data_IF_423288381733
#
_entry.id   IF_423288381733
#
_cell.length_a   1.000
_cell.length_b   1.000
_cell.length_c   1.000
_cell.angle_alpha   90.00
_cell.angle_beta   90.00
_cell.angle_gamma   90.00
#
_symmetry.space_group_name_H-M   'P 1'
#
loop_
_entity.id
_entity.type
_entity.pdbx_description
1 polymer ?
#
# COMPACT_ATOMS: atom_id res chain seq x y z
N UNK A 1 3.83 -8.97 -7.79
CA UNK A 1 3.08 -8.75 -6.76
C UNK A 1 2.17 -9.83 -6.04
N UNK A 2 2.44 -10.89 -7.28
CA UNK A 2 0.76 -12.11 -6.74
C UNK A 2 1.34 -13.15 -5.91
N UNK A 3 2.82 -13.36 -5.88
CA UNK A 3 3.24 -14.54 -5.23
C UNK A 3 3.80 -14.62 -3.94
N UNK A 4 3.96 -13.47 -3.33
CA UNK A 4 4.67 -13.49 -1.88
C UNK A 4 3.35 -12.75 -1.63
N UNK A 5 2.51 -12.37 -1.80
CA UNK A 5 0.83 -12.14 -0.90
C UNK A 5 0.18 -13.27 -0.68
N UNK A 6 0.17 -14.19 -1.31
CA UNK A 6 -0.21 -15.93 -0.92
C UNK A 6 0.41 -16.92 -0.08
N UNK A 7 2.09 -16.60 0.31
CA UNK A 7 2.42 -16.96 1.04
C UNK A 7 2.32 -16.22 2.46
N UNK A 8 2.51 -15.01 2.36
CA UNK A 8 2.48 -14.38 3.67
C UNK A 8 1.05 -14.63 4.34
N UNK A 9 -0.43 -14.42 3.29
CA UNK A 9 -1.17 -14.80 3.40
C UNK A 9 -1.46 -16.52 4.63
N UNK A 10 -0.85 -17.49 4.06
CA UNK A 10 -1.32 -18.54 3.88
C UNK A 10 -0.35 -18.79 5.23
N UNK A 11 1.02 -18.23 5.95
CA UNK A 11 1.45 -17.87 7.15
C UNK A 11 1.25 -17.99 8.35
N UNK A 12 -0.15 -17.24 8.33
CA UNK A 12 -1.14 -16.52 8.78
C UNK A 12 -2.47 -17.36 9.02
N UNK A 13 -2.91 -17.86 7.69
CA UNK A 13 -3.91 -18.94 7.53
C UNK A 13 -4.04 -20.22 8.33
N UNK A 14 -2.86 -20.79 8.15
CA UNK A 14 -2.83 -22.22 8.26
C UNK A 14 -2.20 -22.43 9.92
N UNK A 15 -1.48 -22.29 10.56
CA UNK A 15 -1.65 -21.51 12.07
C UNK A 15 -2.92 -21.75 12.56
N UNK A 16 -3.27 -20.56 11.83
CA UNK A 16 -4.63 -20.14 12.69
C UNK A 16 -6.02 -21.11 12.73
N UNK A 17 -5.98 -22.15 11.48
CA UNK A 17 -7.19 -22.83 11.32
C UNK A 17 -6.60 -24.25 12.21
N UNK A 18 -5.35 -24.71 12.21
CA UNK A 18 -5.08 -25.50 13.55
C UNK A 18 -5.32 -24.95 14.99
N UNK A 19 -4.99 -24.03 15.03
CA UNK A 19 -5.53 -23.66 16.30
C UNK A 19 -7.30 -23.74 16.83
N UNK A 20 -8.03 -23.37 15.69
CA UNK A 20 -9.03 -23.44 15.74
C UNK A 20 -9.81 -24.98 15.75
N UNK A 21 -9.02 -25.50 15.12
CA UNK A 21 -9.52 -26.97 15.43
C UNK A 21 -8.67 -27.28 16.64
N UNK A 22 -8.02 -27.12 17.42
CA UNK A 22 -7.11 -27.99 18.37
C UNK A 22 -8.73 -27.19 19.45
N UNK A 23 -9.00 -25.80 19.51
CA UNK A 23 -10.13 -25.57 20.01
C UNK A 23 -11.40 -25.64 20.16
N UNK A 24 -11.56 -27.03 18.77
CA UNK A 24 -13.27 -27.29 18.78
C UNK A 24 -12.78 -28.70 19.33
N UNK A 25 -11.66 -29.65 19.31
CA UNK A 25 -11.18 -30.54 20.34
C UNK A 25 -11.54 -30.83 21.67
N UNK A 26 -10.98 -29.38 22.23
CA UNK A 26 -11.31 -28.87 24.03
C UNK A 26 -12.90 -29.01 23.92
N UNK A 27 -13.82 -28.63 23.11
CA UNK A 27 -15.51 -28.13 23.15
C UNK A 27 -16.40 -29.46 23.32
N UNK A 28 -15.65 -30.48 22.46
CA UNK A 28 -15.98 -31.67 22.12
C UNK A 28 -15.53 -32.33 23.28
N UNK A 29 -14.24 -32.26 23.44
CA UNK A 29 -13.85 -33.05 24.69
C UNK A 29 -14.44 -32.92 26.49
N UNK A 30 -14.68 -31.67 26.30
CA UNK A 30 -15.52 -31.23 27.33
C UNK A 30 -17.03 -31.72 27.27
N UNK A 31 -17.64 -31.89 25.95
CA UNK A 31 -19.12 -32.36 26.09
C UNK A 31 -18.85 -33.88 26.30
N UNK A 32 -18.00 -34.66 26.26
CA UNK A 32 -18.02 -35.84 26.51
C UNK A 32 -17.17 -37.04 27.62
N UNK A 33 -16.69 -35.42 28.53
CA UNK A 33 -16.39 -35.89 29.81
C UNK A 33 -16.97 -36.50 30.16
N UNK A 34 -16.59 -37.53 31.42
CA UNK A 34 -16.88 -37.95 32.33
C UNK A 34 -16.68 -37.67 33.73
N UNK A 35 -17.12 -37.01 34.89
CA UNK A 35 -16.56 -36.54 35.73
C UNK A 35 -17.42 -37.41 37.30
N UNK A 36 -15.95 -38.17 37.99
CA UNK A 36 -16.07 -39.08 38.80
C UNK A 36 -16.64 -37.71 39.99
N UNK A 37 -17.87 -38.60 40.24
CA UNK A 37 -18.52 -37.51 41.34
C UNK A 37 -17.97 -37.56 42.74
N UNK A 38 -17.11 -38.58 43.43
CA UNK A 38 -16.62 -38.35 44.16
C UNK A 38 -15.08 -37.81 44.19
N UNK A 39 -14.50 -37.98 43.22
CA UNK A 39 -12.81 -37.76 42.96
C UNK A 39 -12.92 -36.27 41.83
N UNK A 40 -13.98 -35.46 41.58
CA UNK A 40 -13.88 -35.18 40.49
C UNK A 40 -13.02 -34.83 39.42
N UNK A 41 -12.03 -36.09 39.43
CA UNK A 41 -11.47 -36.24 38.51
C UNK A 41 -12.61 -36.65 36.86
N UNK A 42 -12.07 -35.69 35.39
CA UNK A 42 -12.40 -35.74 34.43
C UNK A 42 -11.41 -36.57 33.53
N UNK A 43 -11.71 -37.92 33.08
CA UNK A 43 -11.39 -38.38 32.27
C UNK A 43 -10.76 -38.09 30.90
N UNK A 44 -10.80 -37.01 30.23
CA UNK A 44 -10.34 -36.36 29.20
C UNK A 44 -9.51 -35.21 29.54
N UNK A 45 -9.02 -35.19 31.29
CA UNK A 45 -8.89 -33.72 31.27
C UNK A 45 -7.10 -33.76 30.32
N UNK A 46 -6.53 -34.26 30.11
CA UNK A 46 -4.95 -34.67 29.57
C UNK A 46 -4.82 -34.51 28.14
N UNK A 47 -5.94 -34.88 27.57
CA UNK A 47 -6.34 -34.51 26.04
C UNK A 47 -7.00 -33.22 25.83
N UNK A 48 -7.86 -32.49 27.08
CA UNK A 48 -8.57 -31.36 27.10
C UNK A 48 -6.84 -30.02 26.88
N UNK A 49 -6.01 -30.77 27.88
CA UNK A 49 -4.82 -29.64 28.44
C UNK A 49 -3.91 -29.66 27.62
N UNK A 50 -3.87 -30.90 26.80
CA UNK A 50 -2.84 -30.62 25.33
C UNK A 50 -3.36 -29.97 24.04
N UNK A 51 -4.93 -30.17 24.22
CA UNK A 51 -5.28 -29.12 22.94
C UNK A 51 -5.10 -27.94 23.69
N UNK A 52 -5.34 -27.60 24.47
CA UNK A 52 -5.16 -26.11 25.02
C UNK A 52 -3.65 -25.50 24.37
N UNK A 53 -2.77 -26.38 24.37
CA UNK A 53 -1.17 -26.14 24.56
C UNK A 53 -0.99 -26.05 23.23
N UNK A 54 -1.94 -26.96 22.00
CA UNK A 54 -1.59 -26.88 20.94
C UNK A 54 -2.41 -25.49 20.27
N UNK A 55 -3.21 -24.99 20.55
CA UNK A 55 -3.64 -24.30 20.16
C UNK A 55 -3.39 -22.95 20.52
N UNK A 56 -2.52 -22.50 22.03
CA UNK A 56 -1.97 -21.77 22.27
C UNK A 56 -0.88 -21.40 21.14
N UNK A 57 -0.17 -22.81 21.03
CA UNK A 57 1.46 -22.76 20.04
C UNK A 57 0.82 -21.88 18.53
N UNK A 58 -0.43 -22.41 18.35
CA UNK A 58 -0.57 -22.61 16.80
C UNK A 58 -1.33 -20.96 16.57
N UNK A 59 -1.79 -20.25 17.83
CA UNK A 59 -2.19 -18.65 17.73
C UNK A 59 -0.78 -18.05 17.22
N UNK A 60 0.27 -18.24 18.51
CA UNK A 60 1.32 -17.68 18.35
C UNK A 60 1.83 -17.23 17.00
N UNK A 61 2.10 -19.22 16.36
CA UNK A 61 2.54 -18.80 15.33
C UNK A 61 1.80 -17.79 14.25
N UNK A 62 0.70 -17.62 14.30
CA UNK A 62 -0.18 -17.23 13.17
C UNK A 62 0.04 -15.28 13.74
N UNK A 63 0.06 -14.82 15.32
CA UNK A 63 0.88 -13.79 15.68
C UNK A 63 1.89 -12.98 15.30
N UNK A 64 2.78 -14.25 15.49
CA UNK A 64 4.50 -14.02 14.38
C UNK A 64 3.91 -13.70 13.36
N UNK A 65 3.51 -14.65 12.41
CA UNK A 65 3.36 -14.28 10.99
C UNK A 65 2.88 -12.96 10.89
N UNK A 66 1.56 -12.53 11.20
CA UNK A 66 1.04 -11.35 11.30
C UNK A 66 1.86 -10.22 11.63
N UNK A 67 2.61 -10.48 12.39
CA UNK A 67 3.59 -9.22 13.09
C UNK A 67 4.60 -9.16 11.73
N UNK A 68 5.16 -10.53 11.28
CA UNK A 68 6.50 -10.03 10.18
C UNK A 68 5.38 -9.62 8.92
N UNK A 69 4.54 -9.86 8.33
CA UNK A 69 3.63 -9.21 7.84
C UNK A 69 3.39 -7.89 7.87
N UNK A 70 3.27 -7.16 8.90
CA UNK A 70 3.08 -5.94 9.32
C UNK A 70 4.17 -5.04 9.45
N UNK A 71 5.25 -6.08 9.48
CA UNK A 71 7.15 -5.38 9.21
C UNK A 71 7.06 -5.18 7.26
N UNK A 72 6.50 -5.94 6.93
CA UNK A 72 6.82 -6.09 5.71
C UNK A 72 6.20 -4.92 4.66
N UNK A 73 4.80 -4.88 5.72
CA UNK A 73 3.90 -3.43 4.97
C UNK A 73 4.37 -2.34 5.17
N UNK A 74 5.26 -2.19 6.53
CA UNK A 74 6.04 -0.88 6.72
C UNK A 74 6.96 -0.94 5.76
N UNK A 75 7.93 -1.49 5.69
CA UNK A 75 8.81 -1.33 5.16
C UNK A 75 8.66 -1.01 2.86
N UNK A 76 7.57 -1.29 2.71
CA UNK A 76 6.88 -1.32 1.45
C UNK A 76 6.46 0.41 1.10
N UNK A 77 5.83 0.52 2.61
CA UNK A 77 5.72 2.23 3.20
C UNK A 77 6.97 2.74 2.76
N UNK A 78 7.50 2.56 3.62
CA UNK A 78 9.03 3.64 3.55
C UNK A 78 9.57 3.67 1.99
N UNK A 79 9.72 2.47 0.69
CA UNK A 79 10.42 2.70 0.18
C UNK A 79 9.53 3.42 -1.01
N UNK A 80 7.57 3.68 -1.12
CA UNK A 80 7.04 4.40 -1.29
C UNK A 80 7.07 5.85 -1.45
N UNK A 81 7.21 6.07 0.30
CA UNK A 81 7.56 7.02 0.58
C UNK A 81 8.90 8.09 -0.11
N UNK A 82 9.88 7.14 0.15
CA UNK A 82 10.69 7.66 -0.58
C UNK A 82 11.17 7.98 -1.95
N UNK A 83 10.33 6.90 -2.89
CA UNK A 83 10.29 7.13 -4.47
C UNK A 83 8.92 8.55 -4.33
N UNK A 84 7.88 8.69 -3.98
CA UNK A 84 6.96 9.48 -3.99
C UNK A 84 8.23 11.05 -3.67
N UNK A 85 8.84 11.07 -2.54
CA UNK A 85 9.49 12.27 -2.81
C UNK A 85 10.77 12.65 -3.33
N UNK A 86 11.33 11.35 -3.91
CA UNK A 86 11.84 11.33 -5.15
C UNK A 86 11.32 11.96 -6.57
N UNK A 87 10.40 11.53 -6.81
CA UNK A 87 9.31 11.75 -7.63
C UNK A 87 9.05 13.30 -7.95
N UNK A 88 8.14 13.69 -6.43
CA UNK A 88 8.27 15.25 -6.32
C UNK A 88 9.36 16.56 -6.57
N UNK A 89 10.90 15.76 -6.08
CA UNK A 89 12.18 16.84 -6.50
C UNK A 89 12.11 16.59 -8.04
N UNK A 90 11.87 15.68 -8.71
CA UNK A 90 12.20 15.57 -10.20
C UNK A 90 11.29 16.27 -10.59
N UNK A 91 9.66 16.42 -10.33
CA UNK A 91 9.21 16.91 -10.99
C UNK A 91 9.42 18.44 -10.76
N UNK A 92 9.70 19.29 -9.56
CA UNK A 92 10.01 20.39 -9.36
C UNK A 92 11.12 21.13 -10.29
N UNK A 93 12.01 19.80 -10.43
CA UNK A 93 13.43 20.22 -11.70
C UNK A 93 12.75 20.53 -12.68
N UNK A 94 11.67 19.55 -13.09
CA UNK A 94 11.23 19.42 -14.94
C UNK A 94 10.71 21.04 -14.76
N UNK A 95 9.45 21.13 -13.95
CA UNK A 95 8.77 21.93 -13.51
C UNK A 95 9.50 23.61 -14.27
N UNK A 96 10.82 23.62 -13.49
CA UNK A 96 11.99 24.23 -13.44
C UNK A 96 12.26 24.72 -14.80
N UNK A 97 12.61 23.91 -15.45
CA UNK A 97 13.25 23.33 -17.00
C UNK A 97 12.46 24.14 -17.87
N UNK A 98 11.25 23.99 -17.59
CA UNK A 98 10.08 24.39 -17.95
C UNK A 98 9.99 26.06 -18.04
N UNK A 99 10.11 26.64 -16.97
CA UNK A 99 9.92 28.06 -16.69
C UNK A 99 11.13 28.84 -17.53
N UNK A 100 12.39 27.57 -17.68
CA UNK A 100 13.06 28.91 -17.71
C UNK A 100 13.38 28.44 -19.63
N UNK A 101 12.82 27.68 -20.06
CA UNK A 101 12.38 27.41 -21.56
C UNK A 101 11.16 28.74 -22.18
N UNK A 102 10.82 28.30 -21.25
CA UNK A 102 9.27 29.98 -21.79
C UNK A 102 9.90 31.22 -21.36
N UNK A 103 10.88 31.40 -20.76
CA UNK A 103 11.69 32.67 -20.55
C UNK A 103 12.82 32.81 -21.48
N UNK A 104 13.41 31.74 -21.94
CA UNK A 104 14.30 31.76 -23.22
C UNK A 104 13.48 32.23 -24.83
N UNK A 105 12.27 31.35 -24.45
CA UNK A 105 11.53 31.58 -25.96
C UNK A 105 11.12 32.66 -26.11
N UNK A 106 10.39 33.39 -24.85
CA UNK A 106 9.88 34.51 -25.04
C UNK A 106 11.07 35.98 -25.51
N UNK A 107 12.08 35.59 -24.63
CA UNK A 107 13.43 36.42 -25.59
C UNK A 107 13.46 36.29 -26.87
N UNK A 108 13.46 35.08 -27.44
CA UNK A 108 13.71 34.90 -28.65
C UNK A 108 12.70 35.67 -29.97
N UNK A 109 11.57 35.07 -28.95
CA UNK A 109 10.50 36.01 -29.81
C UNK A 109 10.16 37.05 -29.98
N UNK A 110 10.89 38.12 -28.92
CA UNK A 110 11.01 39.55 -28.89
C UNK A 110 11.97 39.78 -29.70
N UNK A 111 13.56 39.02 -29.99
CA UNK A 111 14.27 39.17 -30.60
C UNK A 111 13.76 39.32 -32.45
N UNK A 112 13.17 37.96 -32.30
CA UNK A 112 12.23 37.87 -34.18
C UNK A 112 11.10 38.65 -34.20
N UNK A 113 11.22 39.39 -33.13
CA UNK A 113 10.06 40.67 -33.42
C UNK A 113 11.09 41.72 -34.71
N UNK A 114 11.73 42.25 -33.02
CA UNK A 114 12.71 43.68 -33.50
C UNK A 114 13.76 42.89 -34.72
N UNK A 115 14.03 41.76 -35.31
CA UNK A 115 14.96 42.16 -36.44
C UNK A 115 13.78 42.00 -38.07
N UNK A 116 12.56 41.63 -37.59
CA UNK A 116 11.58 42.00 -38.56
C UNK A 116 10.92 42.87 -38.61
N UNK A 117 10.85 44.28 -37.50
CA UNK A 117 10.73 45.80 -37.46
C UNK A 117 11.98 46.30 -38.42
N UNK A 118 13.28 46.16 -37.80
CA UNK A 118 14.31 46.47 -38.50
C UNK A 118 14.00 46.02 -39.93
N UNK A 119 14.07 45.18 -40.91
CA UNK A 119 13.92 44.38 -41.83
C UNK A 119 13.15 45.64 -42.88
N UNK A 120 11.94 45.33 -41.93
CA UNK A 120 10.62 46.30 -42.80
C UNK A 120 11.07 48.34 -42.48
N UNK A 121 11.69 48.77 -41.97
CA UNK A 121 12.24 50.44 -41.97
C UNK A 121 13.08 50.60 -42.54
N UNK A 122 13.97 49.81 -43.01
CA UNK A 122 15.01 49.80 -44.29
C UNK A 122 14.70 50.04 -45.65
N UNK A 123 13.15 50.16 -45.63
CA UNK A 123 12.24 50.34 -47.17
C UNK A 123 11.67 52.38 -47.60
N UNK A 124 12.73 53.13 -46.62
CA UNK A 124 11.63 54.29 -47.07
C UNK A 124 13.13 55.36 -47.20
N UNK A 125 13.30 55.91 -47.97
CA UNK A 125 14.71 56.90 -48.30
C UNK A 125 15.04 56.89 -49.63
N UNK A 126 14.95 58.51 -50.49
CA UNK A 126 15.22 59.11 -51.43
C UNK A 126 16.31 59.78 -51.51
N UNK A 127 17.18 60.03 -52.43
CA UNK A 127 17.94 60.52 -53.17
C UNK A 127 19.65 60.48 -53.48
N UNK A 128 20.10 61.19 -54.57
CA UNK A 128 21.21 61.36 -55.29
C UNK A 128 22.53 59.99 -55.89
N UNK A 129 21.81 60.20 -56.81
CA UNK A 129 22.59 58.66 -57.78
C UNK A 129 23.71 57.63 -57.45
N UNK A 130 24.76 58.57 -57.02
CA UNK A 130 26.00 57.62 -56.75
C UNK A 130 26.65 57.25 -55.35
N UNK A 131 25.52 58.46 -54.10
CA UNK A 131 25.72 57.70 -53.02
C UNK A 131 24.13 56.90 -52.60
N UNK A 132 23.36 56.93 -53.82
CA UNK A 132 22.00 56.08 -53.39
C UNK A 132 22.83 54.69 -54.27
N UNK A 133 23.68 54.44 -55.00
CA UNK A 133 24.56 52.99 -55.51
C UNK A 133 25.51 53.07 -54.62
N UNK A 134 25.81 53.39 -53.65
CA UNK A 134 26.67 53.30 -52.30
C UNK A 134 25.93 52.71 -51.23
N UNK A 135 24.65 53.45 -51.08
CA UNK A 135 23.54 52.57 -49.98
C UNK A 135 22.41 52.16 -50.33
N UNK A 136 22.52 52.00 -51.71
CA UNK A 136 22.05 50.63 -52.31
C UNK A 136 22.52 49.06 -51.85
N UNK A 137 23.78 49.31 -52.08
CA UNK A 137 24.57 47.88 -51.67
C UNK A 137 24.50 47.75 -50.19
N UNK A 138 24.88 49.02 -49.36
CA UNK A 138 24.76 48.95 -48.20
C UNK A 138 23.43 48.25 -47.30
N UNK A 139 22.54 49.01 -48.00
CA UNK A 139 20.94 48.72 -47.77
C UNK A 139 20.89 46.62 -48.07
N UNK A 140 21.40 46.29 -49.48
CA UNK A 140 21.06 45.08 -50.15
C UNK A 140 22.24 44.29 -49.07
N UNK A 141 23.38 44.37 -48.29
CA UNK A 141 23.94 43.64 -47.77
C UNK A 141 22.72 43.71 -45.99
N UNK A 142 22.62 44.71 -45.91
CA UNK A 142 22.10 44.70 -44.49
C UNK A 142 20.54 44.15 -44.59
N UNK A 143 19.87 44.14 -45.33
CA UNK A 143 18.54 43.29 -45.73
C UNK A 143 19.12 41.84 -45.89
N UNK A 144 20.17 41.45 -46.03
CA UNK A 144 20.38 40.26 -46.36
C UNK A 144 21.21 39.70 -44.73
N UNK A 145 22.25 40.19 -44.39
CA UNK A 145 22.25 40.03 -42.62
C UNK A 145 21.08 40.05 -41.99
N UNK A 146 20.26 40.62 -42.08
CA UNK A 146 18.66 40.74 -41.16
C UNK A 146 17.87 39.56 -41.74
N UNK A 147 17.89 38.95 -43.31
CA UNK A 147 17.08 37.66 -43.40
C UNK A 147 17.58 36.60 -42.23
N UNK A 148 19.13 36.89 -42.55
CA UNK A 148 19.95 35.40 -42.06
C UNK A 148 19.60 35.43 -40.66
N UNK A 149 19.60 36.71 -40.07
CA UNK A 149 19.45 36.82 -38.65
C UNK A 149 17.85 36.19 -38.33
N UNK A 150 17.09 36.41 -39.47
CA UNK A 150 15.36 36.72 -38.87
C UNK A 150 15.17 34.89 -39.18
N UNK A 151 16.17 34.03 -39.96
CA UNK A 151 15.78 32.48 -40.30
C UNK A 151 16.57 31.90 -39.06
N UNK A 152 17.58 32.45 -38.17
CA UNK A 152 18.11 32.08 -37.34
C UNK A 152 17.32 31.79 -35.92
N UNK A 153 16.72 33.20 -35.84
CA UNK A 153 15.47 33.07 -34.56
C UNK A 153 14.40 32.61 -34.58
N UNK A 154 13.47 32.05 -36.07
CA UNK A 154 12.73 31.54 -36.75
C UNK A 154 13.00 29.99 -36.13
N UNK A 155 13.86 29.20 -36.52
CA UNK A 155 14.33 28.08 -36.17
C UNK A 155 14.68 27.80 -34.57
N UNK A 156 15.17 28.97 -34.03
CA UNK A 156 15.50 28.67 -32.44
C UNK A 156 13.91 28.73 -31.92
N UNK A 157 13.01 29.73 -32.27
CA UNK A 157 11.44 29.71 -32.03
C UNK A 157 10.72 28.00 -31.90
N UNK A 158 11.12 27.88 -33.18
CA UNK A 158 10.87 26.12 -33.23
C UNK A 158 11.23 25.25 -32.43
N UNK A 159 12.42 25.03 -32.53
CA UNK A 159 13.03 24.22 -31.30
C UNK A 159 13.05 24.40 -29.69
N UNK A 160 12.43 25.65 -29.32
CA UNK A 160 12.09 25.34 -28.32
C UNK A 160 10.62 25.76 -27.68
N UNK A 161 9.55 25.50 -28.97
CA UNK A 161 8.34 25.00 -28.53
C UNK A 161 8.37 23.09 -28.93
N UNK A 162 9.46 22.67 -29.24
CA UNK A 162 9.04 21.47 -29.29
C UNK A 162 9.86 20.87 -28.27
N UNK A 163 10.94 21.54 -27.67
CA UNK A 163 11.44 21.61 -26.03
C UNK A 163 10.45 21.49 -24.98
N UNK A 164 9.53 22.44 -25.06
CA UNK A 164 8.26 23.06 -23.89
C UNK A 164 7.42 22.11 -23.86
N UNK A 165 6.92 21.58 -25.39
CA UNK A 165 6.09 20.44 -25.63
C UNK A 165 6.17 18.92 -24.96
N UNK A 166 7.74 18.48 -25.28
CA UNK A 166 8.33 17.63 -24.34
C UNK A 166 8.14 17.60 -23.09
N UNK A 167 8.59 18.96 -22.42
CA UNK A 167 9.08 18.96 -20.74
C UNK A 167 7.53 18.60 -20.64
N UNK A 168 6.23 19.45 -20.77
CA UNK A 168 4.90 19.39 -20.39
C UNK A 168 4.71 18.06 -20.51
N UNK A 169 4.45 17.56 -21.80
CA UNK A 169 4.40 15.34 -21.60
C UNK A 169 5.32 15.07 -20.89
N UNK A 170 6.39 15.25 -20.29
CA UNK A 170 7.65 14.51 -19.56
C UNK A 170 6.16 15.11 -18.15
N UNK A 171 6.59 15.91 -17.65
CA UNK A 171 5.27 16.57 -16.46
C UNK A 171 3.88 16.32 -16.47
N UNK A 172 3.49 16.05 -17.52
CA UNK A 172 2.14 15.12 -17.29
C UNK A 172 2.21 13.69 -16.90
N UNK A 173 3.30 12.96 -17.55
CA UNK A 173 3.84 11.47 -16.84
C UNK A 173 4.21 11.53 -15.88
N UNK A 174 5.04 12.40 -14.72
CA UNK A 174 4.95 12.66 -13.90
C UNK A 174 4.26 13.00 -12.68
N UNK A 175 3.28 13.66 -12.93
CA UNK A 175 2.18 13.93 -12.34
C UNK A 175 1.36 12.69 -11.82
N UNK A 176 0.83 11.75 -13.08
CA UNK A 176 0.65 10.41 -13.40
C UNK A 176 0.83 9.26 -12.56
N UNK A 177 2.24 9.16 -12.82
CA UNK A 177 3.14 8.63 -11.92
C UNK A 177 3.03 8.83 -10.41
N UNK A 178 2.97 9.82 -10.23
CA UNK A 178 2.73 10.38 -8.60
C UNK A 178 1.19 10.63 -8.17
N UNK A 179 0.50 10.58 -8.72
CA UNK A 179 -0.81 10.37 -8.32
C UNK A 179 -1.25 8.53 -8.46
N UNK A 180 -0.59 7.81 -9.01
CA UNK A 180 -0.63 6.40 -9.03
C UNK A 180 0.29 5.76 -7.37
N UNK A 181 1.64 6.78 -7.55
CA UNK A 181 2.00 6.25 -6.45
C UNK A 181 1.29 6.61 -4.65
N UNK A 182 0.71 7.64 -5.40
CA UNK A 182 -0.70 8.19 -3.75
C UNK A 182 -1.73 7.50 -3.68
N UNK A 183 -2.01 6.75 -4.58
CA UNK A 183 -3.29 5.86 -4.54
C UNK A 183 -2.51 4.35 -3.89
N UNK A 184 -1.32 4.04 -4.25
CA UNK A 184 -0.47 2.84 -3.36
C UNK A 184 -0.56 2.72 -2.22
N UNK A 185 0.17 3.91 -1.56
CA UNK A 185 0.37 4.19 -0.39
C UNK A 185 -0.41 4.57 0.39
N UNK A 186 -2.11 4.75 -0.23
CA UNK A 186 -3.29 4.66 0.45
C UNK A 186 -3.75 3.71 1.35
N UNK A 187 -3.72 2.51 -0.42
CA UNK A 187 -4.22 1.45 -0.05
C UNK A 187 -3.04 0.48 1.13
N UNK A 188 -1.79 0.80 1.09
CA UNK A 188 -0.88 -0.10 1.94
C UNK A 188 -1.22 0.42 3.57
N UNK A 189 -1.65 1.80 3.71
CA UNK A 189 -1.97 2.14 4.68
C UNK A 189 -2.98 1.34 5.37
N UNK A 190 -4.17 1.04 4.85
CA UNK A 190 -5.26 0.70 4.72
C UNK A 190 -5.07 -1.04 5.25
N UNK A 191 -4.54 -1.47 4.51
CA UNK A 191 -4.15 -2.52 5.03
C UNK A 191 -3.31 -2.74 6.21
N UNK A 192 -2.56 -2.21 6.51
CA UNK A 192 -1.56 -1.77 7.93
C UNK A 192 -2.52 -1.92 8.96
N UNK A 193 -3.52 -1.10 8.60
CA UNK A 193 -4.63 -0.63 9.74
C UNK A 193 -4.94 -2.24 10.13
N UNK A 194 -5.61 -2.83 8.98
CA UNK A 194 -6.48 -3.93 8.99
C UNK A 194 -5.82 -4.99 9.45
N UNK A 195 -4.62 -5.66 9.07
CA UNK A 195 -3.21 -6.64 9.82
C UNK A 195 -2.97 -6.23 11.23
N UNK A 196 -2.91 -4.42 11.38
CA UNK A 196 -2.82 -4.18 13.06
C UNK A 196 -4.00 -4.57 14.08
N UNK A 197 -5.26 -4.25 13.35
CA UNK A 197 -6.46 -4.81 14.07
C UNK A 197 -6.13 -6.48 14.62
N UNK A 198 -5.70 -7.18 13.24
CA UNK A 198 -5.87 -8.60 13.33
C UNK A 198 -4.65 -9.09 14.45
N UNK A 199 -3.56 -8.80 14.44
CA UNK A 199 -2.47 -8.86 14.89
C UNK A 199 -3.05 -8.75 16.67
N UNK A 200 -3.15 -7.67 16.94
CA UNK A 200 -3.89 -6.93 18.12
C UNK A 200 -5.43 -8.37 18.73
N UNK A 201 -5.62 -8.92 18.24
CA UNK A 201 -6.62 -9.64 17.88
C UNK A 201 -6.05 -10.89 18.20
N UNK A 202 -5.03 -11.60 17.73
CA UNK A 202 -4.32 -12.57 18.01
C UNK A 202 -3.84 -12.61 19.24
N UNK A 203 -3.07 -11.15 19.44
CA UNK A 203 -2.04 -11.20 20.85
C UNK A 203 -2.87 -11.22 22.22
N UNK A 204 -4.71 -10.84 21.66
CA UNK A 204 -5.13 -11.19 22.74
C UNK A 204 -6.04 -12.38 23.15
N UNK A 205 -5.84 -13.20 22.04
CA UNK A 205 -5.53 -14.18 22.18
C UNK A 205 -4.89 -15.69 22.50
N UNK A 206 -3.86 -14.95 22.34
CA UNK A 206 -2.47 -15.78 22.88
C UNK A 206 -2.70 -15.68 24.25
N UNK A 207 -2.50 -14.33 24.91
CA UNK A 207 -2.53 -13.89 26.26
C UNK A 207 -3.34 -14.60 27.05
N UNK A 208 -5.20 -14.89 26.43
CA UNK A 208 -5.93 -15.11 27.08
C UNK A 208 -5.46 -17.09 27.12
N UNK A 209 -5.59 -17.59 26.41
CA UNK A 209 -5.36 -19.19 26.05
C UNK A 209 -3.86 -19.49 27.07
N UNK A 210 -2.66 -18.72 26.90
CA UNK A 210 -1.91 -18.63 27.83
C UNK A 210 -2.33 -18.44 29.58
N UNK A 211 -3.30 -17.84 29.81
CA UNK A 211 -3.63 -18.34 31.26
C UNK A 211 -4.43 -19.46 31.92
N UNK A 212 -5.13 -19.79 30.32
CA UNK A 212 -5.98 -20.86 30.57
C UNK A 212 -5.19 -22.36 30.64
N UNK A 213 -4.51 -22.04 29.87
CA UNK A 213 -3.25 -22.77 29.66
C UNK A 213 -2.86 -23.34 31.20
N UNK A 214 -2.28 -21.81 31.99
CA UNK A 214 -1.61 -22.28 33.37
C UNK A 214 -2.71 -22.43 34.56
N UNK A 215 -4.02 -21.93 34.37
CA UNK A 215 -5.63 -22.44 34.93
C UNK A 215 -5.80 -23.70 35.45
N UNK A 216 -5.69 -24.57 33.90
CA UNK A 216 -5.94 -25.86 33.68
C UNK A 216 -4.89 -26.53 34.34
N UNK A 217 -3.85 -25.94 34.49
CA UNK A 217 -2.61 -26.59 34.83
C UNK A 217 -2.54 -26.98 36.31
N UNK A 218 -3.54 -25.65 36.95
CA UNK A 218 -3.56 -25.60 38.51
C UNK A 218 -4.62 -26.67 39.07
N UNK A 219 -5.76 -26.59 38.68
CA UNK A 219 -7.22 -26.70 38.66
C UNK A 219 -7.85 -28.11 37.93
N UNK A 220 -7.46 -29.17 38.09
CA UNK A 220 -7.46 -31.27 37.75
C UNK A 220 -9.00 -30.74 37.74
N UNK A 221 -9.68 -30.35 38.66
CA UNK A 221 -10.73 -30.64 39.82
C UNK A 221 -12.56 -29.79 39.54
N UNK A 222 -11.86 -28.65 38.50
CA UNK A 222 -12.74 -27.94 38.09
C UNK A 222 -13.06 -27.22 36.81
N UNK A 223 -12.31 -28.25 36.05
CA UNK A 223 -12.51 -28.25 34.34
C UNK A 223 -13.39 -27.66 34.02
N UNK A 224 -14.77 -28.05 34.22
CA UNK A 224 -15.77 -27.83 33.76
C UNK A 224 -16.95 -26.23 33.51
N UNK A 225 -16.75 -25.98 35.18
CA UNK A 225 -16.96 -24.66 35.12
C UNK A 225 -16.22 -23.09 35.12
N UNK A 226 -14.83 -23.58 35.29
CA UNK A 226 -14.06 -22.69 35.40
C UNK A 226 -13.06 -21.70 34.22
N UNK A 227 -13.45 -22.71 32.73
CA UNK A 227 -12.54 -23.41 31.67
C UNK A 227 -13.01 -22.28 30.33
N UNK A 228 -14.20 -21.92 29.95
CA UNK A 228 -14.07 -21.81 28.57
C UNK A 228 -15.96 -21.43 27.94
N UNK A 229 -16.38 -20.45 28.18
CA UNK A 229 -17.58 -20.20 27.78
C UNK A 229 -17.66 -18.86 26.71
N UNK A 230 -17.71 -17.54 27.47
CA UNK A 230 -17.69 -16.87 26.72
C UNK A 230 -16.20 -15.96 26.39
N UNK A 231 -15.02 -15.49 27.26
CA UNK A 231 -14.10 -14.91 26.81
C UNK A 231 -13.52 -15.63 25.44
N UNK A 232 -13.37 -16.93 25.16
CA UNK A 232 -12.20 -17.48 24.20
C UNK A 232 -13.55 -17.67 23.12
N UNK A 233 -14.72 -17.76 23.50
CA UNK A 233 -15.51 -17.60 22.07
C UNK A 233 -15.49 -16.01 21.13
N UNK A 234 -15.43 -15.38 22.41
CA UNK A 234 -15.56 -13.20 21.77
C UNK A 234 -14.29 -13.39 20.96
N UNK A 235 -13.03 -13.69 21.43
CA UNK A 235 -11.69 -13.82 21.06
C UNK A 235 -11.42 -14.14 19.75
N UNK A 236 -12.29 -15.60 19.35
CA UNK A 236 -12.20 -16.31 18.05
C UNK A 236 -13.22 -15.82 17.21
N UNK A 237 -14.38 -15.51 18.11
CA UNK A 237 -15.07 -14.09 16.57
C UNK A 237 -14.64 -13.01 15.88
N UNK A 238 -13.62 -12.41 16.86
CA UNK A 238 -13.14 -11.08 16.89
C UNK A 238 -12.25 -11.13 15.85
N UNK A 239 -10.81 -12.81 16.31
CA UNK A 239 -10.01 -12.68 15.48
C UNK A 239 -10.30 -13.10 13.78
N UNK A 240 -11.64 -13.54 13.60
CA UNK A 240 -12.36 -13.84 12.21
C UNK A 240 -12.71 -12.85 11.93
N UNK A 241 -13.47 -12.15 11.87
CA UNK A 241 -13.84 -11.30 11.90
C UNK A 241 -12.99 -9.72 11.35
N UNK A 242 -11.86 -9.84 12.05
CA UNK A 242 -10.39 -9.05 11.55
C UNK A 242 -9.81 -9.94 10.67
N UNK A 243 -9.81 -11.17 10.51
CA UNK A 243 -9.17 -11.81 9.28
C UNK A 243 -10.07 -11.58 8.06
N UNK A 244 -11.32 -11.88 8.02
CA UNK A 244 -12.48 -11.43 6.94
C UNK A 244 -12.47 -10.26 6.33
N UNK A 245 -11.82 -9.28 6.70
CA UNK A 245 -11.75 -8.04 6.47
C UNK A 245 -9.98 -7.61 5.69
N UNK A 246 -9.08 -8.45 6.17
CA UNK A 246 -7.81 -8.31 5.53
C UNK A 246 -7.20 -9.07 4.32
N UNK A 247 -8.75 -10.68 4.49
CA UNK A 247 -8.62 -11.02 2.75
C UNK A 247 -9.41 -10.89 1.96
N UNK A 248 -10.26 -9.72 2.10
CA UNK A 248 -10.80 -9.16 0.99
C UNK A 248 -12.67 -10.43 0.47
N UNK A 249 -12.86 -10.94 1.22
CA UNK A 249 -13.83 -12.03 1.10
C UNK A 249 -13.13 -13.20 -0.08
N UNK A 250 -12.18 -12.97 -0.47
CA UNK A 250 -11.62 -13.45 -1.76
C UNK A 250 -11.34 -15.35 -0.72
N UNK A 251 -11.97 -15.67 -1.35
CA UNK A 251 -12.17 -17.18 -0.51
C UNK A 251 -11.10 -18.21 -1.30
N UNK A 252 -10.33 -18.64 -0.65
CA UNK A 252 -9.79 -20.00 -0.74
C UNK A 252 -9.76 -20.62 0.86
N UNK A 253 -10.21 -20.26 1.61
CA UNK A 253 -10.16 -21.39 2.90
C UNK A 253 -11.24 -21.02 3.60
N UNK A 254 -12.25 -20.02 3.71
CA UNK A 254 -13.44 -19.31 4.54
C UNK A 254 -14.22 -20.25 4.55
N UNK A 255 -14.75 -21.05 3.75
CA UNK A 255 -15.95 -22.25 4.02
C UNK A 255 -15.78 -23.38 5.01
N UNK A 256 -14.35 -23.56 4.75
CA UNK A 256 -14.01 -24.46 6.09
C UNK A 256 -13.70 -23.87 7.34
N UNK A 257 -12.92 -22.80 7.59
CA UNK A 257 -13.11 -21.82 9.02
C UNK A 257 -14.30 -21.46 9.34
N UNK A 258 -15.32 -21.09 8.26
CA UNK A 258 -16.40 -20.58 9.24
C UNK A 258 -17.41 -21.90 9.12
N UNK A 259 -17.44 -23.04 8.66
CA UNK A 259 -17.59 -24.06 9.18
C UNK A 259 -17.32 -24.67 10.71
N UNK A 260 -16.05 -24.63 10.83
CA UNK A 260 -14.96 -25.01 12.00
C UNK A 260 -15.84 -23.88 13.40
N UNK A 261 -16.12 -22.67 13.19
CA UNK A 261 -16.44 -21.48 13.81
C UNK A 261 -18.06 -21.90 14.13
N UNK A 262 -18.89 -22.28 13.28
CA UNK A 262 -20.62 -22.96 13.16
C UNK A 262 -20.34 -23.96 14.14
N UNK A 263 -19.41 -24.97 14.55
CA UNK A 263 -19.70 -26.02 14.84
C UNK A 263 -19.09 -25.94 16.37
N UNK A 264 -18.46 -24.63 16.49
CA UNK A 264 -18.08 -24.40 17.85
C UNK A 264 -19.05 -23.45 18.72
N UNK A 265 -19.65 -22.72 18.18
CA UNK A 265 -21.08 -22.54 18.10
C UNK A 265 -21.91 -23.29 18.71
N UNK A 266 -22.06 -24.89 17.44
CA UNK A 266 -23.08 -25.56 18.38
C UNK A 266 -22.33 -26.21 19.68
N UNK A 267 -21.17 -26.96 19.70
CA UNK A 267 -20.85 -27.31 20.73
C UNK A 267 -20.83 -26.66 22.26
N UNK A 268 -20.38 -25.20 22.03
CA UNK A 268 -20.83 -24.41 22.97
C UNK A 268 -22.35 -24.28 23.55
N UNK A 269 -23.71 -23.88 22.84
CA UNK A 269 -24.64 -24.65 22.83
C UNK A 269 -25.03 -25.56 23.34
N UNK A 270 -24.36 -26.56 23.14
CA UNK A 270 -24.33 -28.20 24.29
C UNK A 270 -24.20 -27.89 25.56
N UNK A 271 -22.96 -27.63 25.43
CA UNK A 271 -22.11 -27.47 26.82
C UNK A 271 -22.80 -26.65 27.88
N UNK A 272 -23.34 -25.02 27.08
CA UNK A 272 -24.34 -24.85 28.25
C UNK A 272 -25.83 -25.48 28.86
N UNK A 273 -26.19 -26.56 27.90
CA UNK A 273 -27.60 -27.54 28.00
C UNK A 273 -26.93 -28.39 29.05
N UNK A 274 -26.26 -28.76 29.53
CA UNK A 274 -25.54 -29.81 30.84
C UNK A 274 -25.27 -28.97 31.86
#
# INVERSE_FOLDING_TARGET
>A
MGQNYSTEVEAVVVPLKDAICSLNEVYQALSKADVDPLTGQCSNYDYIRQQIVEAHQHLEQSERAASSGLESLNRNLESLVEDEGKLEREMNETQQTLENLRTEQTSNEELLREANESSAMMIDGAVELDAANQAVRVAEDEVRKSESELEKYKNKVSDYKSKIFQTECDISQKDWELRQTREVIQQVKQQMESVGEFQNKLRSAVNLLGLLSGKVSVVEHQTRKSILQMPIMKVMEDVMNAMMKITGNELLYGEDMFRLVQQIKANERRLKAV
#
